data_IF_612195225314
#
_entry.id   IF_612195225314
#
_cell.length_a   1.000
_cell.length_b   1.000
_cell.length_c   1.000
_cell.angle_alpha   90.00
_cell.angle_beta   90.00
_cell.angle_gamma   90.00
#
_symmetry.space_group_name_H-M   'P 1'
#
loop_
_entity.id
_entity.type
_entity.pdbx_description
1 polymer ?
#
# COMPACT_ATOMS: atom_id res chain seq x y z
N UNK A 1 -44.29 13.25 31.66
CA UNK A 1 -42.90 12.37 32.11
C UNK A 1 -42.50 12.53 30.33
N UNK A 2 -42.14 11.27 29.50
CA UNK A 2 -41.84 11.30 28.43
C UNK A 2 -41.31 12.48 27.71
N UNK A 3 -41.64 13.87 27.59
CA UNK A 3 -40.98 15.04 27.28
C UNK A 3 -39.80 14.85 27.79
N UNK A 4 -39.41 14.93 29.06
CA UNK A 4 -38.03 15.44 29.76
C UNK A 4 -36.82 14.28 29.70
N UNK A 5 -37.52 13.32 29.40
CA UNK A 5 -36.86 12.25 28.73
C UNK A 5 -35.99 12.71 27.41
N UNK A 6 -37.00 12.53 26.52
CA UNK A 6 -36.74 12.99 24.77
C UNK A 6 -35.62 14.31 24.95
N UNK A 7 -35.80 15.18 25.80
CA UNK A 7 -34.66 16.42 25.94
C UNK A 7 -33.76 16.45 26.03
N UNK A 8 -33.76 14.96 27.55
CA UNK A 8 -32.48 14.65 27.79
C UNK A 8 -31.44 13.64 26.92
N UNK A 9 -32.26 12.63 26.19
CA UNK A 9 -31.54 11.99 25.36
C UNK A 9 -30.73 12.98 23.86
N UNK A 10 -31.60 13.97 23.70
CA UNK A 10 -30.95 14.86 22.43
C UNK A 10 -30.07 15.36 23.32
N UNK A 11 -29.97 16.13 24.56
CA UNK A 11 -28.55 17.01 24.86
C UNK A 11 -27.40 16.14 25.58
N UNK A 12 -27.54 15.17 26.17
CA UNK A 12 -26.67 13.89 25.59
C UNK A 12 -26.09 13.58 24.45
N UNK A 13 -26.83 13.31 23.59
CA UNK A 13 -26.31 13.09 21.99
C UNK A 13 -25.54 14.35 21.76
N UNK A 14 -26.06 15.76 21.76
CA UNK A 14 -25.36 16.70 21.27
C UNK A 14 -23.89 16.93 21.89
N UNK A 15 -23.85 16.87 23.97
CA UNK A 15 -22.59 16.83 24.36
C UNK A 15 -21.90 15.52 24.22
N UNK A 16 -22.06 14.21 23.80
CA UNK A 16 -21.20 13.42 23.32
C UNK A 16 -20.48 13.65 22.34
N UNK A 17 -21.17 14.39 20.62
CA UNK A 17 -20.67 14.86 19.25
C UNK A 17 -19.79 15.97 19.73
N UNK A 18 -20.19 16.95 20.92
CA UNK A 18 -19.04 17.63 21.47
C UNK A 18 -17.71 17.63 21.83
N UNK A 19 -17.76 16.22 22.53
CA UNK A 19 -16.47 15.82 23.55
C UNK A 19 -16.04 15.15 22.31
N UNK A 20 -16.47 14.16 21.51
CA UNK A 20 -15.79 13.26 20.36
C UNK A 20 -14.92 14.52 19.26
N UNK A 21 -15.95 15.51 19.10
CA UNK A 21 -15.24 16.52 18.07
C UNK A 21 -14.25 17.19 19.01
N UNK A 22 -13.99 17.68 19.80
CA UNK A 22 -12.82 18.14 20.56
C UNK A 22 -11.65 17.24 20.82
N UNK A 23 -12.07 16.33 21.04
CA UNK A 23 -10.87 14.91 21.23
C UNK A 23 -9.96 15.03 20.12
N UNK A 24 -11.21 14.92 18.78
CA UNK A 24 -10.78 15.13 17.57
C UNK A 24 -9.66 15.83 16.80
N UNK A 25 -10.68 17.37 17.18
CA UNK A 25 -9.74 18.44 16.80
C UNK A 25 -8.57 18.85 17.80
N UNK A 26 -8.42 18.20 18.67
CA UNK A 26 -6.74 18.26 19.40
C UNK A 26 -5.79 17.22 18.71
N UNK A 27 -6.71 16.14 18.98
CA UNK A 27 -5.58 15.31 18.32
C UNK A 27 -5.28 15.62 16.68
N UNK A 28 -5.85 16.10 15.84
CA UNK A 28 -5.33 16.73 14.83
C UNK A 28 -4.89 18.04 14.68
N UNK A 29 -4.79 19.08 15.72
CA UNK A 29 -4.05 19.79 16.17
C UNK A 29 -2.95 19.70 16.07
N UNK A 30 -2.32 18.51 16.61
CA UNK A 30 -1.21 18.33 17.46
C UNK A 30 -0.20 17.19 15.83
N UNK A 31 -0.85 17.00 14.55
CA UNK A 31 -0.45 16.65 13.44
C UNK A 31 -0.34 18.05 12.75
N UNK A 32 1.16 18.13 12.36
CA UNK A 32 1.88 18.96 11.52
C UNK A 32 0.96 18.71 10.06
N UNK A 33 0.51 19.60 10.11
CA UNK A 33 -0.68 19.51 9.00
C UNK A 33 0.01 19.88 7.47
N UNK A 34 1.29 19.90 7.76
CA UNK A 34 1.43 20.38 5.90
C UNK A 34 3.66 19.89 5.60
N UNK A 35 4.33 19.83 6.38
CA UNK A 35 5.05 18.74 5.69
C UNK A 35 5.69 17.42 5.70
N UNK A 36 4.97 16.68 6.87
CA UNK A 36 5.58 14.88 7.34
C UNK A 36 4.01 14.46 6.17
N UNK A 37 3.05 15.10 6.07
CA UNK A 37 2.02 13.72 5.21
C UNK A 37 2.55 14.00 3.75
N UNK A 38 3.28 15.50 3.53
CA UNK A 38 3.58 15.82 1.86
C UNK A 38 4.44 14.74 1.83
N UNK A 39 5.45 15.42 2.40
CA UNK A 39 6.69 14.69 2.46
C UNK A 39 6.85 12.83 2.46
N UNK A 40 5.83 12.50 3.33
CA UNK A 40 5.52 10.81 3.38
C UNK A 40 5.57 10.30 1.70
N UNK A 41 3.96 11.11 1.39
CA UNK A 41 3.43 10.80 0.37
C UNK A 41 4.42 10.83 -1.35
N UNK A 42 4.92 12.29 -1.29
CA UNK A 42 6.26 12.14 -2.25
C UNK A 42 7.61 11.10 -2.32
N UNK A 43 7.54 10.95 -0.84
CA UNK A 43 8.26 9.65 -0.73
C UNK A 43 8.10 8.25 -1.17
N UNK A 44 6.30 7.96 -1.10
CA UNK A 44 5.48 6.69 -1.23
C UNK A 44 5.49 6.21 -3.40
N UNK A 45 4.83 7.59 -3.71
CA UNK A 45 4.71 8.36 -5.05
C UNK A 45 6.67 7.44 -5.90
N UNK A 46 7.58 8.70 -5.73
CA UNK A 46 8.89 8.00 -6.07
C UNK A 46 9.29 6.15 -5.57
N UNK A 47 8.98 6.04 -4.78
CA UNK A 47 8.74 4.27 -4.69
C UNK A 47 7.97 3.29 -5.71
N UNK A 48 6.88 4.04 -5.23
CA UNK A 48 6.16 3.32 -6.62
C UNK A 48 6.56 3.54 -8.07
N UNK A 49 6.78 4.72 -8.28
CA UNK A 49 7.38 5.10 -9.48
C UNK A 49 8.70 4.22 -9.93
N UNK A 50 9.59 4.06 -8.93
CA UNK A 50 11.22 3.25 -8.87
C UNK A 50 10.21 1.57 -9.41
N UNK A 51 9.12 1.78 -8.65
CA UNK A 51 8.68 -0.17 -8.91
C UNK A 51 8.20 -0.39 -10.80
N UNK A 52 7.93 0.80 -11.02
CA UNK A 52 7.06 0.48 -12.15
C UNK A 52 8.26 0.81 -13.14
N UNK A 53 8.91 1.87 -13.16
CA UNK A 53 10.06 2.15 -13.99
C UNK A 53 11.27 1.30 -14.14
N UNK A 54 11.34 0.41 -12.78
CA UNK A 54 12.01 -1.20 -13.57
C UNK A 54 11.87 -2.16 -14.22
N UNK A 55 12.97 -1.80 -15.35
CA UNK A 55 13.11 -3.24 -15.54
C UNK A 55 14.43 -3.81 -16.01
N UNK A 56 14.01 -5.11 -16.57
CA UNK A 56 15.06 -6.28 -16.37
C UNK A 56 16.38 -5.49 -17.06
N UNK A 57 17.47 -5.20 -16.59
CA UNK A 57 18.50 -4.72 -17.88
C UNK A 57 19.35 -5.52 -18.74
N UNK A 58 19.28 -6.69 -17.98
CA UNK A 58 19.81 -8.21 -18.55
C UNK A 58 21.51 -8.32 -18.21
N UNK A 59 21.70 -7.44 -16.97
CA UNK A 59 22.92 -7.22 -16.14
C UNK A 59 22.82 -8.25 -14.75
N UNK A 60 22.30 -8.07 -14.27
CA UNK A 60 22.03 -9.00 -13.22
C UNK A 60 21.10 -10.52 -13.57
N UNK A 61 21.04 -11.62 -12.89
CA UNK A 61 20.48 -12.25 -12.72
C UNK A 61 18.98 -12.46 -12.73
N UNK A 62 17.66 -12.84 -13.12
CA UNK A 62 16.51 -12.79 -12.91
C UNK A 62 16.11 -12.69 -11.42
N UNK A 63 17.07 -13.95 -10.45
CA UNK A 63 16.45 -13.89 -9.29
C UNK A 63 17.01 -12.12 -8.48
N UNK A 64 17.91 -12.18 -8.79
CA UNK A 64 18.14 -10.44 -8.41
C UNK A 64 17.62 -9.37 -8.30
N UNK A 65 16.84 -9.54 -9.44
CA UNK A 65 15.93 -8.66 -9.94
C UNK A 65 14.66 -8.71 -9.24
N UNK A 66 14.25 -10.07 -9.12
CA UNK A 66 12.77 -10.48 -8.25
C UNK A 66 13.07 -10.12 -6.98
N UNK A 67 14.78 -10.11 -6.28
CA UNK A 67 14.81 -9.93 -4.64
C UNK A 67 14.93 -8.40 -4.39
N UNK A 68 15.56 -7.09 -5.89
CA UNK A 68 14.99 -5.76 -5.85
C UNK A 68 13.65 -5.76 -5.66
N UNK A 69 12.80 -6.14 -6.76
CA UNK A 69 11.69 -5.86 -6.86
C UNK A 69 10.88 -6.21 -5.23
N UNK A 70 10.92 -7.36 -4.49
CA UNK A 70 10.48 -7.69 -3.63
C UNK A 70 10.99 -6.62 -2.38
N UNK A 71 12.23 -6.34 -2.51
CA UNK A 71 12.76 -5.26 -1.25
C UNK A 71 11.64 -3.85 -1.35
N UNK A 72 11.67 -3.54 -2.31
CA UNK A 72 11.06 -2.15 -2.73
C UNK A 72 9.17 -2.64 -1.92
N UNK A 73 8.54 -3.74 -2.69
CA UNK A 73 7.47 -3.93 -1.97
C UNK A 73 7.50 -4.45 -0.52
N UNK A 74 8.51 -4.73 0.11
CA UNK A 74 8.79 -4.66 1.55
C UNK A 74 8.73 -3.28 2.19
N UNK A 75 9.34 -2.15 1.63
CA UNK A 75 9.69 -1.16 2.00
C UNK A 75 7.83 -0.51 1.53
N UNK A 76 7.53 -0.33 0.67
CA UNK A 76 5.92 -0.10 0.57
C UNK A 76 5.05 -0.69 1.60
N UNK A 77 5.21 -1.92 2.05
CA UNK A 77 3.99 -2.08 3.09
C UNK A 77 4.29 -1.91 4.57
N UNK A 78 6.08 -1.78 4.94
CA UNK A 78 5.76 -0.85 5.68
C UNK A 78 5.69 0.65 6.09
N UNK A 79 4.96 0.98 5.05
CA UNK A 79 4.39 2.22 5.19
C UNK A 79 3.06 2.18 5.12
N UNK A 80 2.23 1.03 5.35
CA UNK A 80 1.10 0.72 5.13
C UNK A 80 0.16 0.53 3.55
N UNK A 81 1.31 0.46 2.82
CA UNK A 81 0.92 0.33 1.52
C UNK A 81 0.95 -1.41 1.22
N UNK A 82 -0.07 -1.72 1.25
CA UNK A 82 -0.30 -3.02 0.52
C UNK A 82 -0.47 -3.49 -0.56
N UNK A 83 0.26 -3.73 -0.91
CA UNK A 83 0.57 -4.27 -3.07
C UNK A 83 -0.01 -5.45 -2.65
N UNK A 84 -0.91 -5.89 -3.77
CA UNK A 84 -1.57 -7.54 -3.86
C UNK A 84 -0.45 -7.79 -4.97
N UNK A 85 -0.74 -9.09 -4.21
CA UNK A 85 0.76 -10.00 -4.82
C UNK A 85 0.67 -10.57 -6.36
N UNK A 86 -0.78 -10.58 -6.57
CA UNK A 86 -0.91 -10.45 -8.22
C UNK A 86 -0.26 -9.50 -8.69
N UNK A 87 -0.63 -8.24 -7.91
CA UNK A 87 -0.24 -6.84 -9.09
C UNK A 87 1.45 -6.94 -9.23
N UNK A 88 1.90 -7.58 -8.00
CA UNK A 88 3.41 -7.35 -8.30
C UNK A 88 4.25 -8.70 -9.14
N UNK A 89 3.68 -9.94 -9.00
CA UNK A 89 3.99 -10.92 -10.24
C UNK A 89 3.77 -10.54 -11.26
N UNK A 90 2.17 -9.78 -11.54
CA UNK A 90 2.52 -9.50 -12.64
C UNK A 90 2.86 -8.09 -13.47
N UNK A 91 3.52 -7.42 -12.76
CA UNK A 91 4.57 -6.37 -12.98
C UNK A 91 5.94 -6.95 -12.60
N UNK A 92 6.31 -7.85 -11.99
CA UNK A 92 7.44 -8.44 -12.34
C UNK A 92 7.78 -9.16 -13.84
N UNK A 93 6.38 -10.13 -14.02
CA UNK A 93 6.47 -10.88 -15.38
C UNK A 93 6.94 -9.63 -16.71
N UNK A 94 6.07 -8.63 -16.63
CA UNK A 94 5.63 -7.35 -17.29
C UNK A 94 7.11 -7.06 -17.79
N UNK A 95 7.86 -6.79 -16.48
CA UNK A 95 8.88 -5.44 -16.73
C UNK A 95 10.37 -7.01 -16.49
N UNK A 96 10.15 -8.32 -17.32
CA UNK A 96 11.41 -8.54 -17.41
C UNK A 96 11.07 -8.76 -19.26
N UNK A 97 12.21 -8.65 -19.72
CA UNK A 97 12.29 -8.64 -21.19
C UNK A 97 11.64 -9.33 -21.85
N UNK A 98 11.22 -8.83 -23.13
CA UNK A 98 10.32 -9.78 -24.11
C UNK A 98 11.24 -10.74 -24.37
N UNK A 99 13.01 -10.78 -24.74
CA UNK A 99 13.19 -12.13 -24.57
C UNK A 99 12.84 -13.49 -23.68
N UNK A 100 12.43 -13.53 -22.58
CA UNK A 100 11.71 -14.29 -21.77
C UNK A 100 10.16 -14.45 -21.73
N UNK A 101 10.11 -14.27 -23.03
CA UNK A 101 8.52 -14.87 -23.91
C UNK A 101 8.02 -16.15 -23.36
N UNK A 102 9.13 -16.72 -23.12
CA UNK A 102 8.42 -18.37 -22.73
C UNK A 102 8.42 -18.42 -21.61
N UNK A 103 8.96 -18.00 -20.43
CA UNK A 103 8.66 -17.77 -18.90
C UNK A 103 6.85 -16.85 -18.92
N UNK A 104 6.40 -16.02 -19.63
CA UNK A 104 4.94 -15.34 -20.17
C UNK A 104 4.13 -16.26 -20.35
N UNK A 105 4.27 -17.34 -21.60
CA UNK A 105 3.38 -18.16 -21.96
C UNK A 105 3.48 -19.62 -21.21
N UNK A 106 4.29 -19.73 -20.04
CA UNK A 106 4.04 -20.79 -19.11
C UNK A 106 3.19 -20.24 -17.97
N UNK A 107 3.56 -18.73 -17.87
CA UNK A 107 2.74 -18.21 -16.85
C UNK A 107 1.35 -18.25 -17.23
N UNK A 108 0.84 -17.95 -18.34
CA UNK A 108 -0.37 -18.01 -18.58
C UNK A 108 -0.97 -19.20 -18.26
N UNK A 109 -0.17 -20.02 -19.13
CA UNK A 109 -0.74 -21.72 -19.23
C UNK A 109 -1.14 -22.60 -17.90
N UNK A 110 0.23 -22.62 -16.81
CA UNK A 110 0.16 -22.93 -15.56
C UNK A 110 -0.64 -22.43 -14.47
N UNK A 111 -1.32 -20.90 -14.90
CA UNK A 111 -2.51 -20.73 -13.47
C UNK A 111 -1.88 -20.97 -12.47
N UNK A 112 -1.59 -21.69 -11.87
CA UNK A 112 -1.38 -22.30 -10.37
C UNK A 112 -0.45 -21.17 -9.69
N UNK A 113 -0.75 -20.68 -8.77
CA UNK A 113 -0.33 -19.49 -7.42
C UNK A 113 1.01 -19.77 -7.68
N UNK A 114 1.50 -18.86 -8.01
CA UNK A 114 3.54 -18.61 -7.55
C UNK A 114 3.54 -18.18 -6.00
N UNK A 115 3.28 -19.39 -5.32
CA UNK A 115 3.86 -18.75 -3.62
C UNK A 115 5.42 -18.60 -3.58
N UNK A 116 5.86 -17.05 -3.28
CA UNK A 116 7.15 -16.89 -3.20
C UNK A 116 7.87 -17.53 -2.16
N UNK A 117 7.59 -18.76 -1.76
CA UNK A 117 7.69 -19.56 -0.12
C UNK A 117 8.81 -20.27 -0.63
N UNK A 118 9.29 -20.87 -1.52
CA UNK A 118 10.26 -21.19 -1.60
C UNK A 118 11.62 -21.57 -2.17
N UNK A 119 12.50 -20.11 -2.32
CA UNK A 119 13.67 -19.64 -2.33
C UNK A 119 14.52 -19.17 -1.30
N UNK A 120 13.96 -19.54 0.14
CA UNK A 120 14.94 -19.88 1.31
C UNK A 120 14.53 -20.76 2.00
#
# INVERSE_FOLDING_TARGET
>A
MKKLLAKGERSNSLSLIAIRRTIFEHLLCGLPEKPIAKKFLDALEKRYQELIDMRYDNVGGVKEFIVKMVHIQTKLKSHQIDLNEKFTVKHALNSLSVDLTQIKTTHNTIGEKWIVKACC
#
